data_IF_438629793213
#
_entry.id   IF_438629793213
#
_cell.length_a   1.000
_cell.length_b   1.000
_cell.length_c   1.000
_cell.angle_alpha   90.00
_cell.angle_beta   90.00
_cell.angle_gamma   90.00
#
_symmetry.space_group_name_H-M   'P 1'
#
loop_
_entity.id
_entity.type
_entity.pdbx_description
1 polymer ?
#
# COMPACT_ATOMS: atom_id res chain seq x y z
N UNK A 1 -13.53 -36.24 -34.72
CA UNK A 1 -14.92 -35.72 -34.13
C UNK A 1 -14.50 -35.71 -32.93
N UNK A 2 -13.80 -34.54 -32.48
CA UNK A 2 -13.63 -33.56 -31.16
C UNK A 2 -14.54 -33.43 -30.46
N UNK A 3 -14.41 -33.74 -28.95
CA UNK A 3 -15.74 -33.01 -28.14
C UNK A 3 -15.31 -31.85 -27.82
N UNK A 4 -16.30 -30.86 -27.57
CA UNK A 4 -16.56 -29.30 -27.05
C UNK A 4 -16.31 -29.17 -25.87
N UNK A 5 -15.53 -27.76 -25.88
CA UNK A 5 -14.83 -27.58 -24.62
C UNK A 5 -15.70 -27.21 -23.25
N UNK A 6 -15.97 -27.78 -22.30
CA UNK A 6 -16.51 -27.82 -21.24
C UNK A 6 -16.38 -26.61 -20.09
N UNK A 7 -16.89 -25.55 -20.29
CA UNK A 7 -16.73 -24.11 -19.48
C UNK A 7 -17.50 -24.51 -18.30
N UNK A 8 -16.72 -24.87 -17.07
CA UNK A 8 -17.04 -24.76 -15.49
C UNK A 8 -16.85 -23.69 -14.86
N UNK A 9 -18.08 -22.88 -15.14
CA UNK A 9 -18.14 -21.32 -14.52
C UNK A 9 -18.46 -22.10 -12.69
N UNK A 10 -17.81 -22.04 -11.88
CA UNK A 10 -18.11 -22.53 -10.68
C UNK A 10 -18.15 -21.42 -9.53
N UNK A 11 -19.16 -20.11 -9.26
CA UNK A 11 -19.67 -19.49 -8.73
C UNK A 11 -20.27 -20.11 -7.80
N UNK A 12 -19.52 -20.69 -6.80
CA UNK A 12 -20.27 -21.22 -5.43
C UNK A 12 -19.04 -20.89 -4.42
N UNK A 13 -19.15 -19.37 -4.12
CA UNK A 13 -18.75 -18.96 -2.73
C UNK A 13 -19.51 -19.39 -1.62
N UNK A 14 -19.02 -20.81 -0.92
CA UNK A 14 -19.92 -21.20 0.09
C UNK A 14 -19.12 -21.44 1.38
N UNK A 15 -18.50 -20.11 1.86
CA UNK A 15 -17.99 -19.96 2.60
C UNK A 15 -18.02 -20.76 4.01
N UNK A 16 -17.18 -21.83 4.05
CA UNK A 16 -16.59 -22.81 4.95
C UNK A 16 -15.60 -22.58 5.06
N UNK A 17 -14.82 -22.03 6.32
CA UNK A 17 -13.73 -22.12 6.32
C UNK A 17 -12.81 -22.94 6.81
N UNK A 18 -12.51 -23.60 6.14
CA UNK A 18 -11.39 -24.85 5.86
C UNK A 18 -9.99 -23.62 5.92
N UNK A 19 -9.57 -23.92 6.67
CA UNK A 19 -8.00 -23.21 7.05
C UNK A 19 -6.76 -24.05 6.24
N UNK A 20 -7.13 -23.75 5.09
CA UNK A 20 -6.33 -24.48 3.95
C UNK A 20 -5.09 -23.24 3.10
N UNK A 21 -4.30 -23.49 3.36
CA UNK A 21 -3.24 -22.53 2.08
C UNK A 21 -3.92 -22.36 1.22
N UNK A 22 -4.64 -21.12 0.87
CA UNK A 22 -5.40 -20.78 -0.90
C UNK A 22 -4.09 -20.24 -1.59
N UNK A 23 -4.00 -21.15 -2.62
CA UNK A 23 -3.29 -20.89 -3.97
C UNK A 23 -4.26 -20.21 -4.30
N UNK A 24 -3.73 -18.87 -4.75
CA UNK A 24 -4.02 -17.72 -5.70
C UNK A 24 -4.17 -18.19 -7.44
N UNK A 25 -4.72 -18.13 -8.17
CA UNK A 25 -4.67 -18.46 -9.39
C UNK A 25 -3.77 -17.28 -9.71
N UNK A 26 -2.70 -17.43 -10.61
CA UNK A 26 -1.61 -16.95 -10.90
C UNK A 26 -1.15 -16.23 -9.74
N UNK A 27 -0.96 -16.58 -8.81
CA UNK A 27 0.06 -16.36 -7.73
C UNK A 27 -0.30 -15.12 -6.64
N UNK A 28 0.66 -15.19 -6.18
CA UNK A 28 0.53 -13.69 -5.17
C UNK A 28 0.88 -12.46 -6.29
N UNK A 29 1.48 -12.15 -7.16
CA UNK A 29 2.01 -11.24 -8.16
C UNK A 29 0.28 -10.85 -8.94
N UNK A 30 -0.58 -11.56 -9.25
CA UNK A 30 -1.96 -11.67 -9.71
C UNK A 30 -2.70 -10.58 -8.71
N UNK A 31 -2.82 -11.10 -7.21
CA UNK A 31 -3.41 -10.42 -6.32
C UNK A 31 -2.50 -8.55 -6.52
N UNK A 32 -1.22 -8.24 -6.56
CA UNK A 32 -0.92 -6.79 -6.25
C UNK A 32 -1.13 -6.51 -7.58
N UNK A 33 -1.26 -6.88 -8.89
CA UNK A 33 -1.90 -6.50 -10.10
C UNK A 33 -3.32 -5.61 -10.09
N UNK A 34 -4.32 -6.68 -9.39
CA UNK A 34 -5.50 -6.62 -8.47
C UNK A 34 -5.85 -5.39 -8.38
N UNK A 35 -4.97 -5.04 -7.01
CA UNK A 35 -4.67 -4.24 -5.89
C UNK A 35 -4.94 -3.05 -6.32
N UNK A 36 -3.26 -2.68 -7.46
CA UNK A 36 -3.47 -1.39 -8.54
C UNK A 36 -4.18 -1.26 -9.05
N UNK A 37 -5.10 -2.18 -10.09
CA UNK A 37 -5.78 -2.19 -11.28
C UNK A 37 -7.07 -1.24 -10.70
N UNK A 38 -7.72 -1.97 -8.93
CA UNK A 38 -8.83 -1.41 -8.49
C UNK A 38 -8.53 -0.09 -7.48
N UNK A 39 -7.18 0.08 -7.12
CA UNK A 39 -6.79 1.23 -6.71
C UNK A 39 -6.43 2.55 -7.39
N UNK A 40 -6.06 2.37 -8.78
CA UNK A 40 -6.21 3.45 -9.85
C UNK A 40 -7.27 3.71 -10.50
N UNK A 41 -8.20 2.76 -10.79
CA UNK A 41 -9.55 3.05 -11.17
C UNK A 41 -10.77 3.73 -10.05
N UNK A 42 -10.05 3.97 -8.87
CA UNK A 42 -10.96 4.54 -7.80
C UNK A 42 -10.24 6.12 -7.56
N UNK A 43 -9.26 6.32 -8.94
CA UNK A 43 -8.50 7.27 -8.86
C UNK A 43 -7.36 7.80 -7.86
N UNK A 44 -6.86 7.13 -7.44
CA UNK A 44 -5.31 6.59 -6.70
C UNK A 44 -4.33 7.37 -7.74
N UNK A 45 -3.20 7.89 -7.13
CA UNK A 45 -2.17 7.76 -8.20
C UNK A 45 -1.05 7.33 -7.44
N UNK A 46 0.09 6.79 -8.28
CA UNK A 46 1.03 5.88 -7.85
C UNK A 46 2.20 6.82 -8.66
N UNK A 47 2.65 6.93 -7.59
CA UNK A 47 4.30 7.86 -8.40
C UNK A 47 5.26 6.76 -7.82
N UNK A 48 6.25 6.08 -8.69
CA UNK A 48 7.44 5.81 -8.79
C UNK A 48 8.47 6.48 -8.77
N UNK A 49 9.56 5.54 -7.89
CA UNK A 49 10.63 6.50 -7.85
C UNK A 49 10.33 7.93 -7.38
N UNK A 50 9.24 8.08 -6.39
CA UNK A 50 9.83 9.13 -5.85
C UNK A 50 9.91 9.22 -4.49
N UNK A 51 11.34 9.15 -4.04
CA UNK A 51 11.66 9.12 -2.79
C UNK A 51 11.15 10.14 -1.70
N UNK A 52 10.22 9.46 -0.13
CA UNK A 52 10.05 10.72 0.67
C UNK A 52 11.05 10.46 1.36
N UNK A 53 11.32 12.29 1.49
CA UNK A 53 12.99 12.67 2.50
C UNK A 53 12.27 12.98 3.77
N UNK A 54 11.24 13.34 3.85
CA UNK A 54 10.84 14.07 4.92
C UNK A 54 9.08 13.95 5.38
N UNK A 55 8.53 13.66 6.53
CA UNK A 55 7.21 13.51 6.99
C UNK A 55 7.22 15.50 7.44
N UNK A 56 5.99 16.09 6.91
CA UNK A 56 6.14 17.39 7.16
C UNK A 56 4.88 17.41 8.08
N UNK A 57 5.32 18.12 9.57
CA UNK A 57 4.17 18.16 10.64
C UNK A 57 4.66 19.88 10.95
N UNK A 58 3.30 20.41 11.22
CA UNK A 58 2.81 21.99 11.42
C UNK A 58 2.05 21.69 12.82
N UNK A 59 2.42 22.30 13.52
CA UNK A 59 1.54 22.39 14.77
C UNK A 59 0.75 21.47 15.59
N UNK A 60 1.78 20.32 15.24
CA UNK A 60 2.02 19.04 16.01
C UNK A 60 0.80 17.71 15.21
N UNK A 61 0.46 18.52 13.70
CA UNK A 61 -0.38 17.83 12.90
C UNK A 61 0.50 17.62 11.20
N UNK A 62 0.21 16.29 10.79
CA UNK A 62 0.48 15.79 9.40
C UNK A 62 0.20 17.14 8.49
N UNK A 63 1.01 17.81 7.43
CA UNK A 63 0.83 18.28 6.51
C UNK A 63 0.95 18.14 4.85
N UNK A 64 1.86 16.70 4.91
CA UNK A 64 2.35 15.67 3.91
C UNK A 64 3.33 15.12 3.34
N UNK A 65 4.30 15.63 2.68
CA UNK A 65 5.95 15.12 2.69
C UNK A 65 6.11 15.72 1.42
N UNK A 66 7.60 15.82 1.89
CA UNK A 66 8.83 16.57 1.25
C UNK A 66 8.87 15.02 0.31
N UNK A 67 9.78 15.09 -1.21
CA UNK A 67 10.39 14.00 -1.76
C UNK A 67 11.98 14.84 -1.74
N UNK A 68 12.66 13.38 -2.01
CA UNK A 68 14.38 13.92 -2.32
C UNK A 68 14.46 15.19 -3.56
N UNK A 69 12.97 14.89 -4.78
CA UNK A 69 13.86 16.14 -5.51
C UNK A 69 13.65 17.43 -5.16
N UNK A 70 12.96 17.93 -3.84
CA UNK A 70 12.68 18.87 -3.36
C UNK A 70 10.55 19.54 -2.91
N UNK A 71 10.37 18.06 -4.31
CA UNK A 71 9.13 18.67 -4.11
C UNK A 71 8.15 18.44 -2.82
N UNK A 72 6.82 18.68 -3.08
CA UNK A 72 6.11 18.40 -1.93
C UNK A 72 4.70 18.06 -2.19
N UNK A 73 4.00 16.78 -1.51
CA UNK A 73 2.74 16.71 -1.84
C UNK A 73 1.92 16.86 -0.50
N UNK A 74 1.16 18.03 -0.52
CA UNK A 74 0.18 18.06 0.76
C UNK A 74 -0.82 16.88 0.75
N UNK A 75 -0.84 16.81 2.52
CA UNK A 75 -2.50 15.59 2.60
C UNK A 75 -2.13 15.61 4.62
N UNK A 76 -3.18 15.65 4.47
CA UNK A 76 -3.81 15.64 5.68
C UNK A 76 -3.57 14.51 6.62
N UNK A 77 -3.02 13.09 5.64
CA UNK A 77 -3.28 11.83 6.84
C UNK A 77 -2.15 11.60 5.90
N UNK A 78 -1.29 11.03 6.35
CA UNK A 78 0.63 10.02 5.84
C UNK A 78 -0.20 8.60 6.70
N UNK A 79 -0.26 7.71 5.88
CA UNK A 79 0.26 6.28 5.86
C UNK A 79 1.92 5.65 5.83
N UNK A 80 2.71 5.48 6.68
CA UNK A 80 3.61 5.29 6.73
C UNK A 80 3.69 3.14 6.35
N UNK A 81 3.91 2.96 5.53
CA UNK A 81 4.57 1.31 5.45
C UNK A 81 5.71 0.87 5.41
N UNK A 82 6.32 1.95 5.73
CA UNK A 82 8.07 1.25 6.15
C UNK A 82 8.54 0.49 7.57
N UNK A 83 9.77 0.31 7.32
CA UNK A 83 9.71 -0.08 8.79
C UNK A 83 10.01 1.07 9.71
N UNK A 84 9.44 0.75 11.01
CA UNK A 84 8.80 2.03 12.12
C UNK A 84 10.28 2.95 12.32
N UNK A 85 11.21 2.06 12.82
CA UNK A 85 12.98 2.47 12.86
C UNK A 85 12.50 3.65 11.71
N UNK A 86 13.00 3.22 10.43
CA UNK A 86 12.82 4.33 9.25
C UNK A 86 11.95 5.18 9.36
N UNK A 87 10.96 4.92 9.81
CA UNK A 87 9.94 5.97 9.80
C UNK A 87 10.13 7.23 10.94
N UNK A 88 10.44 7.08 12.11
CA UNK A 88 10.25 7.44 13.09
C UNK A 88 11.98 8.28 13.43
N UNK A 89 13.22 7.48 12.75
CA UNK A 89 14.39 8.27 12.96
C UNK A 89 14.63 8.94 12.03
N UNK A 90 14.29 8.34 10.52
CA UNK A 90 14.82 9.37 9.40
C UNK A 90 13.99 10.27 8.26
N UNK A 91 12.55 9.95 8.58
CA UNK A 91 11.28 10.92 8.01
C UNK A 91 10.55 11.60 9.10
N UNK A 92 10.50 11.32 10.15
CA UNK A 92 9.87 12.39 11.12
C UNK A 92 11.17 12.96 11.65
N UNK A 93 11.18 14.39 12.09
CA UNK A 93 12.19 15.25 12.73
C UNK A 93 11.89 14.90 14.03
N UNK A 94 13.14 14.75 15.32
CA UNK A 94 12.89 14.17 16.24
C UNK A 94 12.33 14.49 17.25
N UNK A 95 12.11 16.01 17.24
CA UNK A 95 10.98 17.19 17.82
C UNK A 95 9.50 16.79 17.64
N UNK A 96 9.65 15.58 17.13
CA UNK A 96 8.07 15.46 16.45
C UNK A 96 7.50 13.67 17.23
N UNK A 97 8.82 13.50 17.76
CA UNK A 97 8.69 11.73 18.22
C UNK A 97 9.10 11.85 19.75
N UNK A 98 8.10 11.15 20.69
CA UNK A 98 8.49 10.94 21.83
C UNK A 98 9.89 10.12 22.15
N UNK A 99 10.67 10.45 23.11
CA UNK A 99 11.73 9.61 23.12
C UNK A 99 11.78 8.59 24.00
N UNK A 100 10.69 8.23 23.97
CA UNK A 100 10.61 6.34 24.82
C UNK A 100 10.89 5.56 23.03
N UNK A 101 10.70 6.16 22.18
CA UNK A 101 10.63 5.47 21.23
C UNK A 101 11.37 5.78 20.04
N UNK A 102 12.82 6.42 20.54
CA UNK A 102 14.09 6.45 19.49
C UNK A 102 15.32 6.05 20.46
#
# INVERSE_FOLDING_TARGET
MSPPPVHTRRSRCTLRAQLGITHLEGGIGALTEHLLELFLSHGGEIRFRAKVDQIQVDHGAVTGVRLRDGSTISAPIVVSNLAPDMTLTELVAPEHVPAELV
#
